data_IF_035787865798
#
_entry.id   IF_035787865798
#
_cell.length_a   1.000
_cell.length_b   1.000
_cell.length_c   1.000
_cell.angle_alpha   90.00
_cell.angle_beta   90.00
_cell.angle_gamma   90.00
#
_symmetry.space_group_name_H-M   'P 1'
#
loop_
_entity.id
_entity.type
_entity.pdbx_description
1 polymer ?
#
# COMPACT_ATOMS: atom_id res chain seq x y z
N UNK A 1 -17.05 1.68 -18.03
CA UNK A 1 -15.94 1.33 -18.06
C UNK A 1 -14.37 2.53 -18.28
N UNK A 2 -14.22 2.09 -16.64
CA UNK A 2 -12.74 2.89 -16.56
C UNK A 2 -11.55 0.98 -16.61
N UNK A 3 -11.41 1.20 -17.68
CA UNK A 3 -10.10 -0.14 -17.79
C UNK A 3 -8.79 0.58 -17.04
N UNK A 4 -8.72 0.47 -15.86
CA UNK A 4 -7.57 0.90 -15.24
C UNK A 4 -6.77 -0.37 -16.20
N UNK A 5 -5.44 -0.61 -16.48
CA UNK A 5 -4.20 -0.97 -16.48
C UNK A 5 -3.90 -2.16 -15.60
N UNK A 6 -3.94 -3.45 -16.12
CA UNK A 6 -3.94 -4.42 -15.35
C UNK A 6 -2.81 -4.38 -14.30
N UNK A 7 -1.68 -3.39 -14.59
CA UNK A 7 -0.74 -3.42 -13.61
C UNK A 7 -1.22 -2.29 -12.25
N UNK A 8 -2.09 -1.32 -12.26
CA UNK A 8 -2.69 -1.04 -10.80
C UNK A 8 -3.26 -1.67 -10.22
N UNK A 9 -3.80 -3.20 -10.19
CA UNK A 9 -4.46 -3.89 -9.30
C UNK A 9 -3.84 -4.42 -8.17
N UNK A 10 -2.60 -4.73 -7.94
CA UNK A 10 -1.91 -5.54 -6.86
C UNK A 10 -0.57 -4.77 -6.68
N UNK A 11 -0.40 -3.76 -6.00
CA UNK A 11 0.82 -3.22 -5.57
C UNK A 11 0.34 -2.42 -3.94
N UNK A 12 0.22 -3.64 -2.90
CA UNK A 12 -0.46 -3.25 -1.80
C UNK A 12 1.13 -2.67 -0.97
N UNK A 13 1.50 -1.34 -1.43
CA UNK A 13 2.57 -0.87 -0.57
C UNK A 13 3.32 0.06 -1.78
N UNK A 14 3.61 -0.05 -3.46
CA UNK A 14 4.00 0.88 -4.20
C UNK A 14 3.10 1.44 -5.09
N UNK A 15 2.12 2.37 -4.55
CA UNK A 15 1.17 3.61 -5.32
C UNK A 15 2.61 4.44 -5.38
N UNK A 16 2.36 4.88 -6.77
CA UNK A 16 3.61 6.19 -7.17
C UNK A 16 2.69 7.09 -6.11
N UNK A 17 3.35 8.15 -5.82
CA UNK A 17 2.82 9.29 -4.53
C UNK A 17 2.14 10.25 -5.72
N UNK A 18 1.09 10.07 -6.65
CA UNK A 18 0.92 11.56 -7.14
C UNK A 18 -0.50 12.43 -6.46
N UNK A 19 -0.89 13.63 -6.87
CA UNK A 19 -1.45 14.51 -5.42
C UNK A 19 -2.80 13.74 -5.43
N UNK A 20 -3.78 13.24 -6.04
CA UNK A 20 -4.46 12.65 -5.58
C UNK A 20 -4.48 11.07 -4.67
N UNK A 21 -3.12 10.54 -4.84
CA UNK A 21 -2.56 9.34 -3.59
C UNK A 21 -2.51 10.18 -2.61
N UNK A 22 -1.56 11.43 -2.22
CA UNK A 22 -1.15 11.96 -1.24
C UNK A 22 -2.74 12.43 -0.67
N UNK A 23 -4.15 13.42 -1.22
CA UNK A 23 -5.00 13.38 -0.91
C UNK A 23 -6.10 12.41 -0.10
N UNK A 24 -5.48 11.03 -0.74
CA UNK A 24 -6.25 9.59 -0.30
C UNK A 24 -5.49 9.12 0.58
N UNK A 25 -4.32 9.35 1.08
CA UNK A 25 -3.49 9.40 2.25
C UNK A 25 -3.90 10.23 3.33
N UNK A 26 -4.11 11.56 3.17
CA UNK A 26 -4.45 12.50 4.14
C UNK A 26 -5.49 12.18 5.07
N UNK A 27 -6.73 11.56 3.93
CA UNK A 27 -7.57 11.48 4.50
C UNK A 27 -7.78 10.44 5.43
N UNK A 28 -6.69 9.20 5.47
CA UNK A 28 -6.87 8.07 5.84
C UNK A 28 -5.55 7.98 7.49
N UNK A 29 -6.56 8.85 8.99
CA UNK A 29 -5.96 9.20 9.77
C UNK A 29 -5.35 7.69 10.62
N UNK A 30 -6.13 7.00 10.97
CA UNK A 30 -6.07 5.42 11.45
C UNK A 30 -4.86 4.34 11.14
N UNK A 31 -5.09 4.38 9.92
CA UNK A 31 -4.21 3.34 9.42
C UNK A 31 -2.97 3.62 8.64
N UNK A 32 -2.67 5.11 8.88
CA UNK A 32 -0.93 5.58 8.63
C UNK A 32 0.13 4.59 9.55
N UNK A 33 -0.26 3.92 10.12
CA UNK A 33 0.47 3.70 11.14
C UNK A 33 1.25 2.69 11.01
N UNK A 34 0.09 1.75 10.19
CA UNK A 34 0.38 0.33 9.61
C UNK A 34 1.32 0.15 8.80
N UNK A 35 0.80 1.13 7.93
CA UNK A 35 1.20 1.47 6.52
C UNK A 35 3.18 1.98 6.88
N UNK A 36 3.36 3.00 7.72
CA UNK A 36 4.69 3.51 7.95
C UNK A 36 5.28 2.24 8.58
N UNK A 37 5.03 1.35 9.57
CA UNK A 37 5.30 0.31 10.12
C UNK A 37 5.89 -0.83 8.74
N UNK A 38 5.28 -0.98 7.92
CA UNK A 38 5.27 -1.97 6.70
C UNK A 38 6.91 -1.48 5.85
N UNK A 39 6.70 -0.05 5.44
CA UNK A 39 7.82 0.93 4.91
C UNK A 39 8.77 0.23 5.98
N UNK A 40 8.91 0.92 6.88
CA UNK A 40 9.77 1.10 8.00
C UNK A 40 10.69 -0.45 8.41
N UNK A 41 9.94 -1.80 8.38
CA UNK A 41 10.19 -2.85 8.44
C UNK A 41 10.80 -3.31 7.02
N UNK A 42 10.00 -3.29 6.19
CA UNK A 42 10.48 -3.14 4.29
C UNK A 42 12.24 -2.87 4.71
N UNK A 43 11.88 -1.82 4.68
CA UNK A 43 13.41 -0.76 4.46
C UNK A 43 14.90 -1.17 5.23
N UNK A 44 14.63 -1.44 6.73
CA UNK A 44 15.03 -2.31 7.87
C UNK A 44 16.26 -3.41 6.99
N UNK A 45 14.98 -4.04 6.47
CA UNK A 45 15.08 -5.35 5.95
C UNK A 45 16.18 -5.22 4.64
N UNK A 46 15.87 -4.71 3.48
CA UNK A 46 16.58 -3.90 2.45
C UNK A 46 18.08 -3.50 2.80
N UNK A 47 18.16 -2.73 3.77
CA UNK A 47 19.38 -2.21 4.37
C UNK A 47 20.48 -3.90 5.08
N UNK A 48 19.61 -4.41 5.63
CA UNK A 48 20.25 -5.85 5.69
C UNK A 48 20.74 -6.26 4.85
N UNK A 49 20.06 -6.74 3.52
CA UNK A 49 19.80 -7.63 2.33
C UNK A 49 19.12 -8.94 2.97
N UNK A 50 18.29 -8.98 4.18
CA UNK A 50 17.79 -9.68 4.62
C UNK A 50 16.06 -10.37 4.27
N UNK A 51 15.77 -11.40 3.81
CA UNK A 51 14.68 -11.34 3.89
C UNK A 51 13.55 -11.79 5.00
N UNK A 52 12.14 -11.19 4.78
CA UNK A 52 11.49 -11.72 5.72
C UNK A 52 10.94 -13.55 5.73
N UNK A 53 11.04 -14.01 7.44
CA UNK A 53 10.41 -15.33 7.56
C UNK A 53 9.15 -15.78 6.82
N UNK A 54 9.39 -16.83 6.35
CA UNK A 54 7.78 -17.35 5.64
C UNK A 54 6.79 -17.18 6.38
N UNK A 55 6.86 -16.88 7.89
CA UNK A 55 5.44 -17.16 8.68
C UNK A 55 4.94 -15.71 8.91
N UNK A 56 5.61 -14.71 8.53
CA UNK A 56 5.45 -13.13 8.95
C UNK A 56 5.16 -12.56 7.59
N UNK A 57 5.57 -13.23 6.21
CA UNK A 57 4.67 -13.01 5.18
C UNK A 57 3.42 -12.97 4.98
N UNK A 58 3.16 -11.86 4.56
CA UNK A 58 1.46 -11.32 4.62
C UNK A 58 0.93 -12.71 3.65
N UNK A 59 0.31 -13.40 3.97
CA UNK A 59 -0.48 -14.36 2.83
C UNK A 59 -1.68 -13.73 1.57
N UNK A 60 -1.88 -13.75 0.24
CA UNK A 60 -2.48 -13.21 -0.57
C UNK A 60 -4.69 -12.52 0.20
N UNK A 61 -4.55 -13.81 1.11
CA UNK A 61 -6.00 -13.29 1.42
C UNK A 61 -5.90 -12.01 2.27
N UNK A 62 -4.85 -11.89 2.99
CA UNK A 62 -4.38 -10.54 4.11
C UNK A 62 -4.41 -9.70 3.87
N UNK A 63 -4.00 -9.45 2.26
CA UNK A 63 -3.63 -8.04 1.79
C UNK A 63 -5.00 -7.75 1.33
N UNK A 64 -5.37 -6.43 2.44
CA UNK A 64 -6.69 -5.61 2.23
C UNK A 64 -6.34 -4.33 1.60
N UNK A 65 -7.26 -4.36 0.54
CA UNK A 65 -6.70 -2.53 -0.22
C UNK A 65 -7.17 -1.66 0.50
N UNK A 66 -6.97 -1.27 1.66
CA UNK A 66 -7.02 -0.32 2.09
C UNK A 66 -7.26 1.25 1.79
N UNK A 67 -6.28 1.80 0.78
CA UNK A 67 -6.70 2.85 0.08
C UNK A 67 -7.97 2.71 -1.16
N UNK A 68 -8.52 1.72 -1.54
CA UNK A 68 -9.28 2.03 -2.85
C UNK A 68 -10.68 2.69 -2.50
N UNK A 69 -11.00 3.00 -1.56
CA UNK A 69 -12.26 3.13 -1.18
C UNK A 69 -11.52 4.95 -1.18
N UNK A 70 -10.67 5.60 -0.87
CA UNK A 70 -10.39 6.65 -0.82
C UNK A 70 -9.79 7.41 -2.24
N UNK A 71 -9.26 6.64 -3.01
CA UNK A 71 -8.62 7.00 -4.28
C UNK A 71 -9.78 6.92 -5.22
N UNK A 72 -11.26 6.10 -5.13
CA UNK A 72 -12.57 6.28 -5.37
C UNK A 72 -13.06 7.49 -5.00
N UNK A 73 -13.06 8.04 -4.28
CA UNK A 73 -13.73 9.29 -3.59
C UNK A 73 -12.91 10.53 -4.19
N UNK A 74 -10.92 10.39 -4.61
CA UNK A 74 -10.70 11.85 -5.09
C UNK A 74 -10.94 11.60 -6.81
N UNK A 75 -10.65 10.63 -7.20
CA UNK A 75 -10.52 10.64 -9.06
C UNK A 75 -12.11 10.25 -9.05
N UNK A 76 -13.21 10.16 -8.75
CA UNK A 76 -14.52 10.15 -9.30
C UNK A 76 -15.50 11.33 -8.16
#
# INVERSE_FOLDING_TARGET
>A
MASWPIGYRRWGGMVYENDDVKEAIRRLLENLYNRMFRIKRALALTLRQQILPTEQRTKYEEDKLFLEPYLKEVIW
#
